data_IF_610496672964
#
_entry.id   IF_610496672964
#
_cell.length_a   1.000
_cell.length_b   1.000
_cell.length_c   1.000
_cell.angle_alpha   90.00
_cell.angle_beta   90.00
_cell.angle_gamma   90.00
#
_symmetry.space_group_name_H-M   'P 1'
#
loop_
_entity.id
_entity.type
_entity.pdbx_description
1 polymer ?
#
# COMPACT_ATOMS: atom_id res chain seq x y z
N UNK A 1 12.45 9.41 11.38
CA UNK A 1 12.04 8.05 10.79
C UNK A 1 10.61 8.39 10.45
N UNK A 2 10.18 8.84 9.69
CA UNK A 2 8.53 9.26 9.32
C UNK A 2 8.41 8.45 7.63
N UNK A 3 8.81 7.59 6.85
CA UNK A 3 8.85 7.82 5.71
C UNK A 3 8.18 6.61 5.19
N UNK A 4 7.71 5.65 6.49
CA UNK A 4 7.85 4.20 6.29
C UNK A 4 6.33 3.99 6.21
N UNK A 5 5.19 5.05 5.91
CA UNK A 5 3.88 5.07 5.64
C UNK A 5 3.18 5.43 4.18
N UNK A 6 4.22 6.58 3.51
CA UNK A 6 4.06 6.78 2.34
C UNK A 6 4.47 5.82 0.68
N UNK A 7 3.64 5.81 0.28
CA UNK A 7 3.88 5.06 -1.23
C UNK A 7 3.45 6.00 -1.92
N UNK A 8 4.77 6.51 -2.28
CA UNK A 8 5.13 7.24 -3.53
C UNK A 8 5.33 6.79 -5.09
N UNK A 9 4.62 7.33 -6.25
CA UNK A 9 4.20 7.48 -7.16
C UNK A 9 5.27 6.19 -8.13
N UNK A 10 6.99 6.34 -7.71
CA UNK A 10 7.84 5.53 -8.04
C UNK A 10 7.04 4.15 -7.12
N UNK A 11 7.13 4.50 -6.02
CA UNK A 11 6.83 2.83 -5.34
C UNK A 11 5.77 1.96 -6.08
N UNK A 12 4.68 2.54 -6.68
CA UNK A 12 3.78 1.99 -7.69
C UNK A 12 3.99 1.51 -8.88
N UNK A 13 4.76 2.34 -9.66
CA UNK A 13 4.96 2.21 -10.71
C UNK A 13 5.94 0.58 -10.93
N UNK A 14 6.22 0.09 -9.98
CA UNK A 14 7.03 -0.91 -10.34
C UNK A 14 5.70 -2.03 -10.30
N UNK A 15 4.88 -2.07 -9.78
CA UNK A 15 3.66 -2.93 -10.29
C UNK A 15 3.25 -3.23 -11.07
N UNK A 16 3.11 -1.52 -12.05
CA UNK A 16 3.09 -1.93 -13.55
C UNK A 16 4.01 -2.32 -14.40
N UNK A 17 5.59 -1.74 -14.07
CA UNK A 17 6.67 -2.57 -15.18
C UNK A 17 6.74 -3.84 -14.53
N UNK A 18 6.81 -4.65 -13.72
CA UNK A 18 6.47 -5.92 -13.21
C UNK A 18 5.83 -6.50 -14.25
N UNK A 19 4.52 -5.84 -14.71
CA UNK A 19 3.00 -6.82 -15.09
C UNK A 19 2.37 -7.67 -14.06
N UNK A 20 2.49 -6.85 -13.19
CA UNK A 20 1.77 -7.16 -11.94
C UNK A 20 0.56 -6.99 -11.54
N UNK A 21 0.14 -5.68 -12.23
CA UNK A 21 -1.26 -4.85 -13.02
C UNK A 21 -1.06 -4.55 -13.98
N UNK A 22 -2.30 -4.34 -14.66
CA UNK A 22 -2.30 -3.42 -15.56
C UNK A 22 -2.76 -1.58 -15.49
N UNK A 23 -2.38 -0.45 -15.98
CA UNK A 23 -2.72 0.78 -15.41
C UNK A 23 -4.06 0.85 -14.85
N UNK A 24 -4.83 0.69 -15.40
CA UNK A 24 -6.40 0.52 -15.79
C UNK A 24 -6.92 -0.52 -14.05
N UNK A 25 -6.66 -1.76 -14.05
CA UNK A 25 -6.30 -2.60 -13.05
C UNK A 25 -6.11 -1.94 -11.97
N UNK A 26 -4.91 -1.36 -11.59
CA UNK A 26 -4.00 -0.53 -10.40
C UNK A 26 -4.85 0.69 -9.71
N UNK A 27 -5.04 1.25 -10.91
CA UNK A 27 -6.04 2.13 -10.50
C UNK A 27 -7.33 1.87 -9.85
N UNK A 28 -7.76 0.82 -10.31
CA UNK A 28 -8.84 0.76 -9.88
C UNK A 28 -8.85 0.01 -8.34
N UNK A 29 -7.55 -0.56 -8.19
CA UNK A 29 -7.63 -1.13 -6.25
C UNK A 29 -6.93 -0.07 -6.20
N UNK A 30 -6.66 0.56 -6.24
CA UNK A 30 -5.88 1.88 -5.28
C UNK A 30 -6.87 2.51 -4.81
N UNK A 31 -8.38 2.94 -5.64
CA UNK A 31 -9.69 3.40 -5.52
C UNK A 31 -10.19 2.49 -4.53
N UNK A 32 -10.44 1.47 -4.78
CA UNK A 32 -11.25 0.57 -3.81
C UNK A 32 -10.25 0.62 -2.15
N UNK A 33 -8.99 0.07 -2.39
CA UNK A 33 -8.51 0.44 -0.99
C UNK A 33 -8.81 1.96 0.10
N UNK A 34 -8.65 2.58 -1.22
CA UNK A 34 -9.19 4.48 -0.51
C UNK A 34 -10.57 3.89 0.13
N UNK A 35 -11.45 4.19 -0.57
CA UNK A 35 -12.73 3.99 -0.17
C UNK A 35 -13.28 2.69 0.95
N UNK A 36 -12.45 1.78 0.89
CA UNK A 36 -12.35 0.56 1.94
C UNK A 36 -11.86 1.36 3.37
N UNK A 37 -11.29 2.30 3.33
CA UNK A 37 -10.61 3.22 4.62
C UNK A 37 -9.25 2.31 4.86
N UNK A 38 -8.35 1.90 3.82
CA UNK A 38 -7.07 1.38 4.16
C UNK A 38 -6.44 2.39 3.73
N UNK A 39 -6.36 3.05 2.68
CA UNK A 39 -5.39 4.48 1.89
C UNK A 39 -6.21 5.76 1.89
N UNK A 40 -5.30 6.69 2.02
CA UNK A 40 -5.68 7.82 1.79
C UNK A 40 -4.62 8.69 0.70
N UNK A 41 -5.49 9.24 0.09
CA UNK A 41 -4.80 9.95 -1.31
C UNK A 41 -4.64 10.97 -1.09
N UNK A 42 -3.38 11.65 -0.94
CA UNK A 42 -3.14 12.93 -1.00
C UNK A 42 -2.89 13.54 -2.27
N UNK A 43 -4.16 14.32 -2.83
CA UNK A 43 -4.01 14.75 -4.23
C UNK A 43 -2.52 15.92 -4.47
N UNK A 44 -2.23 16.67 -3.49
CA UNK A 44 -1.38 17.76 -3.59
C UNK A 44 0.06 17.27 -4.04
N UNK A 45 0.17 15.98 -3.28
CA UNK A 45 1.71 15.78 -3.14
C UNK A 45 1.69 13.73 -4.55
N UNK A 46 0.41 13.49 -4.93
CA UNK A 46 0.10 12.23 -4.93
C UNK A 46 0.94 10.93 -4.48
N UNK A 47 0.63 10.94 -3.40
CA UNK A 47 0.91 9.85 -2.61
C UNK A 47 -0.52 9.40 -1.95
N UNK A 48 -0.39 7.74 -1.52
CA UNK A 48 -1.22 6.86 -0.74
C UNK A 48 -0.15 6.93 0.64
N UNK A 49 -1.45 6.90 1.18
CA UNK A 49 -0.64 6.87 2.65
C UNK A 49 -1.38 5.71 3.14
N UNK A 50 -1.11 4.82 4.24
CA UNK A 50 -2.06 4.00 5.16
C UNK A 50 -2.66 5.28 6.38
N UNK A 51 -4.19 4.47 6.43
CA UNK A 51 -5.10 5.77 7.03
C UNK A 51 -4.81 5.00 8.20
N UNK A 52 -4.19 5.69 9.23
CA UNK A 52 -4.10 5.81 10.98
C UNK A 52 -2.95 4.73 11.67
N UNK A 53 -2.79 4.57 12.55
CA UNK A 53 -2.09 3.96 12.90
C UNK A 53 -2.36 2.43 13.54
N UNK A 54 -3.68 2.25 13.59
CA UNK A 54 -3.57 0.91 13.99
C UNK A 54 -3.88 -0.08 12.03
N UNK A 55 -4.10 0.64 11.12
CA UNK A 55 -4.19 -0.19 9.47
C UNK A 55 -2.15 -0.18 9.45
N UNK A 56 -1.62 0.45 10.09
CA UNK A 56 -0.15 0.66 10.21
C UNK A 56 0.49 -1.24 11.01
N UNK A 57 -0.23 -0.61 12.08
CA UNK A 57 0.46 -1.89 12.82
C UNK A 57 -0.23 -3.18 12.82
N UNK A 58 -1.69 -2.78 12.38
CA UNK A 58 -1.94 -4.00 11.91
C UNK A 58 -1.51 -5.01 10.72
N UNK A 59 -1.15 -4.33 9.76
CA UNK A 59 -0.52 -4.93 8.51
C UNK A 59 0.92 -5.27 9.10
N UNK A 60 1.80 -4.69 9.79
CA UNK A 60 2.91 -5.13 10.21
C UNK A 60 2.77 -6.47 10.86
N UNK A 61 1.86 -6.35 12.00
CA UNK A 61 2.01 -7.91 13.00
C UNK A 61 1.50 -9.18 11.86
N UNK A 62 0.25 -9.19 10.45
CA UNK A 62 0.28 -9.90 9.37
C UNK A 62 1.61 -10.12 8.78
N UNK A 63 2.36 -9.19 8.36
CA UNK A 63 3.44 -9.48 7.34
C UNK A 63 4.26 -10.04 8.51
N UNK A 64 5.00 -9.77 9.64
CA UNK A 64 5.26 -10.64 10.38
C UNK A 64 4.85 -12.18 10.63
N UNK A 65 3.57 -12.04 10.49
CA UNK A 65 3.03 -13.51 11.06
C UNK A 65 3.00 -14.18 9.83
N UNK A 66 3.15 -14.14 8.67
CA UNK A 66 3.21 -15.08 7.20
C UNK A 66 4.55 -15.17 7.48
N UNK A 67 5.46 -14.21 7.38
CA UNK A 67 7.11 -14.43 7.29
C UNK A 67 7.45 -15.45 8.68
N UNK A 68 6.84 -15.51 9.83
CA UNK A 68 7.32 -16.52 11.01
C UNK A 68 6.71 -18.06 9.94
N UNK A 69 5.72 -17.56 9.27
CA UNK A 69 5.00 -19.03 9.17
C UNK A 69 5.79 -20.11 8.05
N UNK A 70 6.27 -19.03 6.83
CA UNK A 70 7.34 -19.64 5.71
C UNK A 70 8.28 -20.19 6.49
N UNK A 71 8.80 -19.70 7.10
CA UNK A 71 10.10 -20.28 8.19
C UNK A 71 9.68 -21.87 8.56
N UNK A 72 8.62 -21.92 8.74
CA UNK A 72 8.82 -23.71 9.50
C UNK A 72 8.39 -24.70 8.55
#
# INVERSE_FOLDING_TARGET
>A
MRDKQFFKPVNIRHLTNNKLFDEESLAHELNKLVQLNYLAFDPTKTIWQLQGNSMFYGLQQFIKNIEIKDSC
#
